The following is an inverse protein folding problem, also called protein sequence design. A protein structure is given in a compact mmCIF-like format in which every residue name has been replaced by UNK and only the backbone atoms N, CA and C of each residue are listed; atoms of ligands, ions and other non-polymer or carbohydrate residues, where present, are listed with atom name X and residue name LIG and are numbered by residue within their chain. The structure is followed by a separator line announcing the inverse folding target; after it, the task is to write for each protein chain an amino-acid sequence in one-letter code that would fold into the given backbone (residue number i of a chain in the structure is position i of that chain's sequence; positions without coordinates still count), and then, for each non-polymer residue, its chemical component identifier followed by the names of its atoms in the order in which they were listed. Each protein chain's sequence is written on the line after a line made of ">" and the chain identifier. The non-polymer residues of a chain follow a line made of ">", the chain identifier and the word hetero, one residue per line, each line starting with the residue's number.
data_IF_825424711001
#
_entry.id   IF_825424711001
#
_cell.length_a   1.000
_cell.length_b   1.000
_cell.length_c   1.000
_cell.angle_alpha   90.00
_cell.angle_beta   90.00
_cell.angle_gamma   90.00
#
_symmetry.space_group_name_H-M   'P 1'
#
loop_
_entity.id
_entity.type
_entity.pdbx_description
1 polymer ?
#
# COMPACT_ATOMS: atom_id res chain seq x y z
N UNK A 1 8.28 38.97 -44.84
CA UNK A 1 7.94 37.89 -43.55
C UNK A 1 8.13 38.14 -42.59
N UNK A 2 7.14 38.34 -41.97
CA UNK A 2 7.69 38.80 -40.28
C UNK A 2 7.11 36.98 -39.66
N UNK A 3 8.27 36.80 -38.74
CA UNK A 3 8.15 35.56 -38.05
C UNK A 3 6.95 35.93 -36.75
N UNK A 4 5.62 35.47 -36.99
CA UNK A 4 4.54 35.43 -35.91
C UNK A 4 5.26 33.70 -34.67
N UNK A 5 5.94 34.33 -34.07
CA UNK A 5 6.42 33.16 -33.15
C UNK A 5 5.89 33.76 -31.68
N UNK A 6 5.46 33.10 -30.87
CA UNK A 6 5.15 32.90 -29.10
C UNK A 6 4.69 34.53 -29.18
N UNK A 7 3.54 34.12 -28.64
CA UNK A 7 2.33 35.01 -28.06
C UNK A 7 1.27 34.35 -27.26
N UNK A 8 1.50 32.80 -27.53
CA UNK A 8 -0.04 31.75 -27.09
C UNK A 8 0.48 31.34 -25.35
N UNK A 9 1.49 31.38 -25.10
CA UNK A 9 1.79 30.56 -23.68
C UNK A 9 0.89 31.58 -22.22
N UNK A 10 1.42 33.06 -22.57
CA UNK A 10 1.54 33.65 -21.68
C UNK A 10 0.14 34.26 -20.96
N UNK A 11 -1.26 33.32 -21.95
CA UNK A 11 -2.46 34.15 -21.82
C UNK A 11 -3.08 32.90 -20.44
N UNK A 12 -2.87 31.74 -20.46
CA UNK A 12 -2.99 30.89 -19.47
C UNK A 12 -2.50 31.10 -18.16
N UNK A 13 -1.46 31.19 -17.67
CA UNK A 13 -1.20 31.42 -16.72
C UNK A 13 -1.92 32.74 -15.79
N UNK A 14 -2.84 33.72 -16.61
CA UNK A 14 -3.16 34.76 -16.28
C UNK A 14 -4.44 34.40 -16.18
N UNK A 15 -4.90 33.21 -16.63
CA UNK A 15 -6.21 32.54 -16.12
C UNK A 15 -6.60 32.67 -14.68
N UNK A 16 -7.28 33.16 -13.97
CA UNK A 16 -7.63 32.83 -12.71
C UNK A 16 -8.33 31.27 -12.11
N UNK A 17 -9.12 31.11 -13.01
CA UNK A 17 -9.54 29.71 -13.27
C UNK A 17 -8.88 28.89 -13.48
N UNK A 18 -7.80 28.67 -14.30
CA UNK A 18 -6.89 27.40 -14.66
C UNK A 18 -6.05 27.62 -13.40
N UNK A 19 -5.32 28.71 -12.78
CA UNK A 19 -4.35 28.88 -11.64
C UNK A 19 -4.95 27.88 -10.25
N UNK A 20 -6.71 27.56 -10.00
CA UNK A 20 -7.41 27.16 -9.20
C UNK A 20 -7.44 25.84 -9.44
N UNK A 21 -7.11 25.40 -10.51
CA UNK A 21 -7.45 24.23 -11.16
C UNK A 21 -5.82 23.28 -10.84
N UNK A 22 -4.84 24.30 -11.18
CA UNK A 22 -3.36 23.65 -10.55
C UNK A 22 -3.24 23.57 -9.29
N UNK A 23 -3.33 24.72 -8.23
CA UNK A 23 -3.67 24.27 -7.07
C UNK A 23 -4.26 23.14 -6.55
N UNK A 24 -5.19 23.12 -6.75
CA UNK A 24 -6.31 21.65 -6.57
C UNK A 24 -5.45 20.58 -6.83
N UNK A 25 -5.35 20.63 -8.51
CA UNK A 25 -4.10 19.41 -8.79
C UNK A 25 -3.09 19.43 -7.65
N UNK A 26 -2.58 19.84 -7.63
CA UNK A 26 -1.16 20.08 -6.75
C UNK A 26 -1.41 19.54 -5.27
N UNK A 27 -2.32 20.07 -4.56
CA UNK A 27 -2.99 19.20 -3.78
C UNK A 27 -3.62 17.62 -3.14
N UNK A 28 -4.25 17.54 -4.97
CA UNK A 28 -4.91 16.02 -4.60
C UNK A 28 -3.71 15.05 -4.85
N UNK A 29 -2.88 15.50 -6.01
CA UNK A 29 -1.37 14.71 -6.61
C UNK A 29 -0.40 14.20 -5.40
N UNK A 30 -0.76 15.49 -4.44
CA UNK A 30 -0.19 14.93 -2.58
C UNK A 30 -0.39 14.08 -1.80
N UNK A 31 -1.92 14.22 -1.72
CA UNK A 31 -2.48 13.31 -1.48
C UNK A 31 -2.74 11.51 -1.68
N UNK A 32 -2.63 11.88 -3.09
CA UNK A 32 -2.29 10.30 -3.32
C UNK A 32 -1.27 9.88 -3.66
N UNK A 33 0.04 10.84 -4.09
CA UNK A 33 1.27 10.22 -3.12
C UNK A 33 1.55 9.61 -1.68
N UNK A 34 0.73 10.61 -1.12
CA UNK A 34 1.29 9.90 0.36
C UNK A 34 0.15 8.56 0.44
N UNK A 35 -0.51 8.55 -0.12
CA UNK A 35 -1.48 6.80 -0.26
C UNK A 35 -0.63 6.04 -0.44
N UNK A 36 0.01 6.15 -2.07
CA UNK A 36 0.77 5.39 -2.72
C UNK A 36 2.12 4.81 -1.80
N UNK A 37 2.76 5.97 -1.24
CA UNK A 37 3.68 5.71 -0.17
C UNK A 37 3.41 4.57 0.66
N UNK A 38 2.20 4.73 1.01
CA UNK A 38 1.44 3.34 2.05
C UNK A 38 1.25 2.28 1.76
N UNK A 39 0.81 2.07 0.02
CA UNK A 39 0.53 1.15 -0.63
C UNK A 39 1.85 0.29 -0.82
N UNK A 40 2.72 0.33 -0.61
CA UNK A 40 4.49 0.22 -1.64
C UNK A 40 5.76 0.34 -0.18
N UNK A 41 6.16 -0.78 -0.39
CA UNK A 41 7.52 -0.82 0.62
C UNK A 41 6.98 -2.47 1.34
N UNK A 42 7.97 -2.48 1.85
CA UNK A 42 8.36 -4.14 2.42
C UNK A 42 7.30 -4.06 4.42
N UNK A 43 6.84 -5.24 4.23
CA UNK A 43 6.38 -5.48 5.42
C UNK A 43 4.68 -5.46 5.51
N UNK A 44 4.15 -4.48 4.34
CA UNK A 44 2.81 -4.60 4.40
C UNK A 44 2.13 -5.57 4.29
N UNK A 45 0.80 -6.10 4.89
CA UNK A 45 0.12 -7.01 4.66
C UNK A 45 -0.66 -6.44 4.04
N UNK A 46 -1.69 -7.75 3.21
CA UNK A 46 -3.07 -6.87 2.32
C UNK A 46 -4.02 -5.71 3.37
N UNK A 47 -3.81 -6.25 4.83
CA UNK A 47 -4.84 -5.88 5.51
C UNK A 47 -4.48 -4.39 6.01
N UNK A 48 -3.33 -3.64 5.64
CA UNK A 48 -2.35 -2.85 5.98
C UNK A 48 -3.11 -2.01 4.80
N UNK A 49 -2.93 -2.42 3.66
CA UNK A 49 -3.14 -1.85 2.47
C UNK A 49 -4.48 -1.44 2.26
N UNK A 50 -5.30 -2.22 2.78
CA UNK A 50 -6.57 -2.28 2.67
C UNK A 50 -7.04 -1.05 3.81
N UNK A 51 -6.96 -0.91 4.78
CA UNK A 51 -6.83 -0.19 5.73
C UNK A 51 -6.72 1.37 5.48
N UNK A 52 -5.29 1.29 4.85
CA UNK A 52 -5.10 2.76 3.88
C UNK A 52 -5.57 3.30 3.09
N UNK A 53 -6.70 2.18 1.97
CA UNK A 53 -7.48 2.73 0.58
C UNK A 53 -8.68 3.12 1.87
N UNK A 54 -9.53 2.31 2.24
CA UNK A 54 -10.24 2.83 3.28
C UNK A 54 -10.27 3.94 3.94
N UNK A 55 -9.13 4.04 4.34
CA UNK A 55 -9.11 5.53 5.54
C UNK A 55 -8.86 6.49 4.38
N UNK A 56 -8.10 6.42 2.96
CA UNK A 56 -8.11 7.62 2.01
C UNK A 56 -9.69 7.95 1.67
N UNK A 57 -10.49 6.95 1.14
CA UNK A 57 -12.07 6.84 0.77
C UNK A 57 -12.77 7.69 1.85
N UNK A 58 -12.09 7.36 2.80
CA UNK A 58 -13.43 8.73 4.20
C UNK A 58 -12.70 9.48 4.51
N UNK A 59 -11.67 9.87 4.05
CA UNK A 59 -10.92 11.50 3.38
C UNK A 59 -11.38 12.64 2.53
N UNK A 60 -11.46 11.38 1.18
CA UNK A 60 -12.37 11.98 -0.16
C UNK A 60 -13.82 12.54 0.43
N UNK A 61 -14.47 11.86 1.23
CA UNK A 61 -15.80 12.00 1.27
C UNK A 61 -16.03 13.40 2.70
N UNK A 62 -14.46 13.37 3.76
CA UNK A 62 -14.78 14.61 4.15
C UNK A 62 -14.16 15.76 3.06
N UNK A 63 -13.15 15.78 3.08
CA UNK A 63 -12.90 16.76 2.06
C UNK A 63 -13.80 17.54 0.74
N UNK A 64 -14.45 16.53 0.30
CA UNK A 64 -15.66 16.65 -0.61
C UNK A 64 -17.02 17.95 0.31
N UNK A 65 -17.06 17.12 1.23
CA UNK A 65 -18.12 18.14 2.35
C UNK A 65 -17.07 19.56 2.51
N UNK A 66 -16.05 19.35 3.02
CA UNK A 66 -15.52 20.60 3.52
C UNK A 66 -15.00 21.53 2.30
N UNK A 67 -14.72 21.10 1.41
CA UNK A 67 -14.87 21.96 -0.37
C UNK A 67 -15.93 22.85 -0.39
N UNK A 68 -17.22 22.15 -0.51
CA UNK A 68 -18.23 22.56 -0.42
C UNK A 68 -18.85 23.85 0.46
N UNK A 69 -18.19 23.71 1.95
CA UNK A 69 -18.33 23.96 2.98
C UNK A 69 -17.20 25.74 3.02
N UNK A 70 -16.53 25.42 1.86
CA UNK A 70 -15.03 26.70 1.56
C UNK A 70 -14.11 26.95 2.93
N UNK A 71 -14.08 25.41 3.37
CA UNK A 71 -12.89 24.60 4.11
C UNK A 71 -11.77 24.26 3.17
N UNK A 72 -10.67 25.06 3.25
CA UNK A 72 -9.50 24.38 2.82
C UNK A 72 -8.36 24.04 3.51
N UNK A 73 -9.30 23.50 4.85
CA UNK A 73 -8.05 23.18 5.82
C UNK A 73 -6.98 21.79 5.24
N UNK A 74 -7.52 21.30 4.46
CA UNK A 74 -6.38 20.16 3.60
C UNK A 74 -6.14 20.53 2.24
N UNK A 75 -6.43 21.60 1.75
CA UNK A 75 -5.90 21.87 0.48
C UNK A 75 -5.15 23.55 0.54
N UNK A 76 -3.59 23.29 1.01
CA UNK A 76 -3.21 24.66 1.28
C UNK A 76 -2.57 25.41 -0.23
N UNK A 77 -2.40 24.67 -1.08
CA UNK A 77 -2.33 25.48 -2.67
C UNK A 77 -3.48 26.13 -2.52
N UNK A 78 -4.71 25.66 -2.31
CA UNK A 78 -6.07 26.02 -3.13
C UNK A 78 -6.72 27.54 -2.03
N UNK A 79 -5.51 27.12 -0.18
CA UNK A 79 -6.21 27.90 0.56
C UNK A 79 -5.21 29.62 -0.20
N UNK A 80 -3.96 29.43 -0.23
CA UNK A 80 -2.95 29.88 -0.95
C UNK A 80 -3.93 30.90 -2.07
N UNK A 81 -4.41 30.25 -3.42
CA UNK A 81 -4.77 30.56 -4.28
C UNK A 81 -6.08 31.62 -3.99
N UNK A 82 -7.19 31.04 -3.58
CA UNK A 82 -8.39 31.50 -2.91
C UNK A 82 -7.87 32.96 -2.65
N UNK A 83 -7.07 33.39 -1.23
CA UNK A 83 -6.42 34.83 -0.81
C UNK A 83 -5.79 34.94 -2.24
N UNK A 84 -5.25 34.61 -3.10
CA UNK A 84 -4.45 35.42 -4.62
C UNK A 84 -5.84 36.35 -5.35
N UNK A 85 -6.89 35.37 -5.21
CA UNK A 85 -7.49 35.45 -6.98
C UNK A 85 -8.60 36.30 -6.45
N UNK A 86 -8.47 36.74 -5.01
CA UNK A 86 -9.56 38.44 -4.78
C UNK A 86 -10.43 38.96 -5.89
N UNK A 87 -11.80 38.45 -5.44
CA UNK A 87 -12.82 39.23 -6.44
C UNK A 87 -13.49 37.63 -7.81
N UNK A 88 -12.90 36.85 -7.93
CA UNK A 88 -13.38 35.54 -8.49
C UNK A 88 -13.94 34.51 -7.75
N UNK A 89 -15.16 34.03 -8.12
CA UNK A 89 -15.49 33.32 -6.98
C UNK A 89 -14.61 31.74 -7.73
N UNK A 90 -14.25 31.23 -6.17
CA UNK A 90 -13.19 29.68 -6.14
C UNK A 90 -14.33 28.77 -6.58
N UNK A 91 -13.98 28.17 -7.64
CA UNK A 91 -14.81 26.93 -8.07
C UNK A 91 -15.14 25.47 -7.12
N UNK A 92 -14.99 25.77 -5.42
CA UNK A 92 -15.45 24.69 -4.95
C UNK A 92 -16.17 23.78 -5.19
N UNK A 93 -17.35 23.79 -5.89
CA UNK A 93 -18.19 22.84 -6.32
C UNK A 93 -18.05 22.24 -7.12
N UNK A 94 -17.36 22.54 -8.10
CA UNK A 94 -16.29 21.87 -9.13
C UNK A 94 -15.76 21.03 -8.33
N UNK A 95 -14.72 21.55 -7.84
CA UNK A 95 -14.12 20.43 -7.02
C UNK A 95 -14.28 19.78 -5.85
N UNK A 96 -15.36 19.63 -5.27
CA UNK A 96 -15.97 18.63 -4.75
C UNK A 96 -16.84 17.50 -5.23
N UNK A 97 -17.43 17.73 -6.99
CA UNK A 97 -17.82 17.01 -8.00
C UNK A 97 -16.52 16.19 -8.38
N UNK A 98 -15.16 16.78 -8.31
CA UNK A 98 -13.81 15.77 -8.60
C UNK A 98 -13.96 15.14 -7.56
N UNK A 99 -13.97 15.34 -6.83
CA UNK A 99 -13.74 14.51 -5.18
C UNK A 99 -14.51 13.46 -5.16
N UNK A 100 -15.87 13.50 -5.65
CA UNK A 100 -16.70 12.52 -6.08
C UNK A 100 -16.77 11.31 -6.43
N UNK A 101 -16.45 12.20 -7.79
CA UNK A 101 -16.25 11.56 -8.84
C UNK A 101 -14.38 10.18 -8.27
N UNK A 102 -13.55 10.87 -8.40
CA UNK A 102 -12.11 10.75 -7.64
C UNK A 102 -12.84 9.14 -6.11
N UNK A 103 -13.74 9.44 -5.44
CA UNK A 103 -14.28 8.68 -4.34
C UNK A 103 -14.90 7.77 -5.12
N UNK A 104 -15.40 7.66 -6.05
CA UNK A 104 -16.39 6.40 -7.14
C UNK A 104 -15.16 6.06 -7.86
N UNK A 105 -14.32 6.65 -8.52
CA UNK A 105 -13.41 5.64 -9.13
C UNK A 105 -12.66 4.45 -7.76
N UNK A 106 -12.23 5.08 -6.69
CA UNK A 106 -11.38 4.48 -5.46
C UNK A 106 -12.61 2.93 -5.62
N UNK A 107 -14.22 3.92 -4.97
CA UNK A 107 -14.84 2.70 -4.60
C UNK A 107 -15.02 1.51 -5.75
N UNK A 108 -15.19 1.98 -7.29
CA UNK A 108 -14.92 0.82 -8.43
C UNK A 108 -13.94 -0.17 -8.23
N UNK A 109 -12.51 0.81 -8.12
CA UNK A 109 -11.55 0.12 -8.55
C UNK A 109 -11.01 -0.51 -7.62
N UNK A 110 -11.10 -0.90 -6.09
CA UNK A 110 -11.24 -1.78 -4.80
C UNK A 110 -12.78 -2.43 -4.32
N UNK A 111 -13.57 -2.40 -5.68
CA UNK A 111 -14.58 -3.03 -4.98
C UNK A 111 -14.24 -4.68 -4.73
N UNK A 112 -13.21 -5.51 -5.29
CA UNK A 112 -13.07 -6.76 -4.83
C UNK A 112 -12.62 -6.67 -3.44
N UNK A 113 -11.62 -6.13 -3.16
CA UNK A 113 -10.77 -5.50 -1.55
C UNK A 113 -12.28 -5.57 -0.68
N UNK A 114 -13.17 -4.76 -0.73
CA UNK A 114 -14.75 -4.39 -0.26
C UNK A 114 -15.23 -5.98 0.10
N UNK A 115 -15.29 -6.56 -0.79
CA UNK A 115 -15.81 -8.17 -1.06
C UNK A 115 -15.22 -9.15 -0.10
N UNK A 116 -14.34 -9.37 -0.01
CA UNK A 116 -13.25 -9.63 1.21
C UNK A 116 -12.80 -8.50 2.88
N UNK A 117 -13.86 -7.59 2.97
CA UNK A 117 -13.74 -7.22 4.01
C UNK A 117 -13.43 -7.82 5.42
N UNK A 118 -14.61 -8.71 5.84
CA UNK A 118 -14.90 -9.69 6.75
C UNK A 118 -13.61 -10.67 7.14
N UNK A 119 -13.08 -10.87 5.87
CA UNK A 119 -11.47 -12.01 6.25
C UNK A 119 -10.67 -11.15 6.58
N UNK A 120 -10.42 -9.88 5.86
CA UNK A 120 -9.60 -8.49 6.17
C UNK A 120 -9.55 -8.49 7.98
N UNK A 121 -10.74 -7.79 8.30
CA UNK A 121 -11.04 -7.78 9.77
C UNK A 121 -10.89 -8.56 10.46
N UNK A 122 -11.24 -10.31 10.05
CA UNK A 122 -10.88 -11.01 11.16
C UNK A 122 -9.24 -11.14 11.23
N UNK A 123 -8.48 -11.09 10.27
CA UNK A 123 -7.30 -11.53 10.64
C UNK A 123 -6.28 -9.92 11.26
N UNK A 124 -6.97 -8.59 10.92
CA UNK A 124 -6.90 -7.61 11.80
C UNK A 124 -7.46 -6.88 13.03
N UNK A 125 -8.24 -7.61 13.18
CA UNK A 125 -9.00 -7.81 14.41
C UNK A 125 -9.70 -9.05 15.09
N UNK A 126 -9.53 -10.54 15.21
CA UNK A 126 -10.01 -11.33 15.65
C UNK A 126 -10.47 -11.55 17.19
N UNK A 127 -9.49 -10.77 17.76
CA UNK A 127 -10.51 -10.58 19.27
C UNK A 127 -11.71 -10.04 19.29
N UNK A 128 -11.84 -8.88 18.47
CA UNK A 128 -13.52 -7.84 18.17
C UNK A 128 -14.39 -8.80 17.32
N UNK A 129 -13.67 -9.56 16.66
CA UNK A 129 -14.53 -10.20 15.67
C UNK A 129 -15.69 -10.67 16.01
N UNK A 130 -17.21 -10.20 15.32
CA UNK A 130 -18.61 -10.79 15.41
C UNK A 130 -18.47 -12.33 14.98
N UNK A 131 -18.71 -12.90 16.22
CA UNK A 131 -18.88 -14.45 15.78
C UNK A 131 -20.13 -14.56 14.95
N UNK A 132 -21.03 -14.07 15.07
CA UNK A 132 -22.38 -14.12 14.28
C UNK A 132 -22.31 -14.04 13.25
N UNK A 133 -21.59 -12.86 12.56
CA UNK A 133 -21.19 -12.67 10.90
C UNK A 133 -20.53 -13.81 10.40
N UNK A 134 -19.45 -14.45 11.23
CA UNK A 134 -18.30 -14.87 10.64
C UNK A 134 -18.43 -16.59 10.27
N UNK A 135 -18.15 -17.16 8.70
CA UNK A 135 -18.64 -18.32 8.86
C UNK A 135 -18.35 -19.56 9.81
N UNK A 136 -19.59 -20.71 9.38
CA UNK A 136 -19.84 -21.51 10.53
C UNK A 136 -18.70 -22.35 10.71
N UNK A 137 -17.80 -22.91 9.69
CA UNK A 137 -16.60 -23.58 9.83
C UNK A 137 -15.74 -22.90 11.09
N UNK A 138 -15.39 -21.34 11.15
CA UNK A 138 -14.68 -20.75 12.18
C UNK A 138 -15.36 -20.58 12.78
N UNK A 139 -16.33 -20.36 13.39
CA UNK A 139 -17.11 -19.92 14.86
C UNK A 139 -16.41 -20.58 16.07
N UNK A 140 -16.66 -21.60 15.96
CA UNK A 140 -16.21 -22.52 16.71
C UNK A 140 -14.46 -22.39 17.60
N UNK A 141 -13.78 -22.23 16.76
CA UNK A 141 -12.76 -21.99 16.98
C UNK A 141 -12.42 -20.47 17.22
N UNK A 142 -13.21 -19.35 16.44
CA UNK A 142 -13.38 -17.97 16.99
C UNK A 142 -13.60 -17.98 18.17
N UNK A 143 -14.49 -18.58 19.05
CA UNK A 143 -15.05 -18.60 20.41
C UNK A 143 -13.26 -18.90 21.33
N UNK A 144 -12.89 -20.38 20.95
CA UNK A 144 -11.79 -20.51 21.45
C UNK A 144 -10.58 -19.52 21.53
N UNK A 145 -10.56 -18.56 20.21
CA UNK A 145 -9.30 -18.02 20.29
C UNK A 145 -9.68 -16.63 21.22
N UNK A 146 -11.11 -16.42 20.80
CA UNK A 146 -11.34 -14.92 22.02
C UNK A 146 -11.23 -15.06 23.20
N UNK A 147 -11.65 -16.61 23.53
CA UNK A 147 -11.20 -16.84 25.12
C UNK A 147 -10.11 -16.93 25.99
N UNK A 148 -8.97 -16.93 24.77
CA UNK A 148 -7.69 -17.32 25.13
C UNK A 148 -6.89 -16.12 25.70
N UNK A 149 -6.78 -15.25 26.86
CA UNK A 149 -5.61 -14.61 26.87
C UNK A 149 -4.52 -14.78 26.82
N UNK A 150 -3.68 -15.99 26.87
CA UNK A 150 -2.73 -16.21 26.33
C UNK A 150 -2.40 -15.78 24.56
N UNK A 151 -3.46 -16.03 24.05
CA UNK A 151 -3.60 -15.76 22.40
C UNK A 151 -3.51 -14.19 22.39
N UNK A 152 -4.50 -13.41 23.23
CA UNK A 152 -4.64 -12.51 22.93
C UNK A 152 -3.17 -11.61 23.03
N UNK A 153 -2.99 -11.78 23.90
CA UNK A 153 -1.41 -11.12 24.17
C UNK A 153 -0.22 -11.20 23.56
N UNK A 154 -0.72 -12.58 22.60
CA UNK A 154 0.78 -12.96 22.02
C UNK A 154 0.18 -12.14 20.64
N UNK A 155 -1.09 -12.06 19.99
CA UNK A 155 -1.61 -11.03 19.20
C UNK A 155 -0.93 -9.86 19.32
N UNK A 156 -1.15 -9.02 20.29
CA UNK A 156 -0.51 -7.54 20.63
C UNK A 156 0.68 -7.56 20.72
N UNK A 157 1.59 -8.89 21.72
CA UNK A 157 2.83 -8.60 20.93
C UNK A 157 3.85 -8.86 19.82
N UNK A 158 3.16 -9.20 18.68
CA UNK A 158 3.53 -10.07 17.65
C UNK A 158 3.05 -9.29 16.33
N UNK A 159 1.77 -9.15 15.94
CA UNK A 159 0.78 -8.32 15.60
C UNK A 159 0.22 -9.68 14.48
N UNK A 160 -0.62 -9.16 13.68
CA UNK A 160 -2.06 -9.36 12.67
C UNK A 160 -0.57 -10.74 11.45
N UNK A 161 0.55 -10.38 11.49
CA UNK A 161 1.13 -10.93 10.08
C UNK A 161 2.10 -12.17 10.37
N UNK A 162 2.48 -12.05 12.29
CA UNK A 162 2.97 -13.20 12.49
C UNK A 162 2.27 -13.97 13.38
N UNK A 163 1.01 -13.25 13.98
CA UNK A 163 0.12 -13.93 15.00
C UNK A 163 -0.10 -15.64 14.18
N UNK A 164 -0.55 -15.54 12.94
CA UNK A 164 -1.01 -17.32 12.35
C UNK A 164 -0.13 -18.45 13.17
N UNK A 165 1.32 -18.04 13.17
CA UNK A 165 2.38 -19.01 13.36
C UNK A 165 2.47 -19.64 14.71
N UNK A 166 1.57 -18.98 15.29
CA UNK A 166 1.46 -19.02 16.72
C UNK A 166 -0.08 -19.94 17.42
N UNK A 167 -1.11 -19.52 16.05
CA UNK A 167 -2.30 -20.71 16.18
C UNK A 167 -2.13 -22.15 16.69
N UNK A 168 -2.74 -22.80 17.64
CA UNK A 168 -2.39 -24.22 17.68
C UNK A 168 -3.03 -25.05 16.85
N UNK A 169 -2.89 -26.21 16.42
CA UNK A 169 -3.00 -27.28 15.47
C UNK A 169 -4.33 -27.32 15.55
N UNK A 170 -5.38 -27.41 16.99
CA UNK A 170 -6.81 -27.55 17.24
C UNK A 170 -7.60 -26.64 16.63
N UNK A 171 -6.92 -25.41 15.79
CA UNK A 171 -7.66 -24.37 15.46
C UNK A 171 -6.88 -24.57 13.83
N UNK A 172 -7.36 -25.40 12.72
CA UNK A 172 -6.59 -25.55 11.75
C UNK A 172 -7.92 -24.63 10.95
N UNK A 173 -9.09 -24.46 10.81
CA UNK A 173 -9.53 -23.58 9.89
C UNK A 173 -9.19 -21.87 9.83
N UNK A 174 -8.78 -21.24 10.91
CA UNK A 174 -8.28 -20.05 11.46
C UNK A 174 -6.55 -20.06 10.72
N UNK A 175 -6.14 -20.85 10.46
CA UNK A 175 -4.46 -20.93 9.97
C UNK A 175 -4.70 -20.86 8.74
N UNK A 176 -5.84 -21.64 8.56
CA UNK A 176 -5.92 -21.81 6.63
C UNK A 176 -6.29 -20.53 6.28
N UNK A 177 -7.40 -19.82 6.81
CA UNK A 177 -7.60 -18.05 6.60
C UNK A 177 -7.19 -17.46 6.45
N UNK A 178 -6.48 -17.52 7.41
CA UNK A 178 -4.80 -16.09 7.95
C UNK A 178 -3.76 -16.78 6.99
N UNK A 179 -3.96 -17.84 6.25
CA UNK A 179 -2.88 -18.10 5.57
C UNK A 179 -3.43 -17.55 4.10
N UNK A 180 -4.70 -17.88 3.51
CA UNK A 180 -5.66 -17.67 2.47
C UNK A 180 -4.89 -15.59 2.24
N UNK A 181 -5.58 -15.08 3.37
CA UNK A 181 -5.54 -13.64 3.63
C UNK A 181 -3.99 -13.14 3.41
N UNK A 182 -2.76 -13.80 4.21
CA UNK A 182 -1.65 -13.80 3.94
C UNK A 182 -0.94 -13.59 2.59
N UNK A 183 -1.54 -14.90 1.81
CA UNK A 183 -1.07 -15.20 0.72
C UNK A 183 -1.30 -14.29 -0.34
N UNK A 184 -2.07 -13.35 0.07
CA UNK A 184 -2.83 -12.23 -1.07
C UNK A 184 -1.87 -11.26 -1.84
N UNK A 185 -1.30 -10.82 -2.08
CA UNK A 185 -0.81 -9.62 -2.82
C UNK A 185 -1.24 -8.26 -3.26
N UNK A 186 -0.85 -7.40 -1.85
CA UNK A 186 -1.89 -6.39 -2.13
C UNK A 186 -1.81 -5.45 -3.00
N UNK A 187 -0.09 -5.13 -3.65
CA UNK A 187 0.29 -4.45 -4.16
C UNK A 187 1.43 -5.55 -5.14
N UNK A 188 1.77 -4.57 -6.55
CA UNK A 188 2.70 -4.96 -7.47
C UNK A 188 4.33 -4.97 -7.82
N UNK A 189 4.24 -4.24 -6.12
CA UNK A 189 5.76 -3.96 -5.55
C UNK A 189 6.70 -4.89 -5.51
N UNK A 190 6.55 -6.21 -4.55
CA UNK A 190 7.62 -7.13 -4.82
C UNK A 190 7.64 -7.56 -6.22
N UNK A 191 6.63 -7.56 -7.12
CA UNK A 191 7.53 -7.87 -8.40
C UNK A 191 7.97 -6.76 -9.11
N UNK A 192 7.43 -5.35 -8.68
CA UNK A 192 8.63 -4.70 -9.52
C UNK A 192 9.74 -4.06 -8.95
N UNK A 193 10.02 -4.46 -7.09
CA UNK A 193 11.38 -4.85 -6.93
C UNK A 193 12.28 -5.94 -7.80
N UNK A 194 11.38 -7.06 -8.07
CA UNK A 194 12.27 -7.96 -8.26
C UNK A 194 12.72 -7.47 -10.01
N UNK A 195 11.75 -6.88 -10.61
CA UNK A 195 12.24 -6.95 -11.95
C UNK A 195 13.62 -5.93 -11.93
N UNK A 196 13.53 -4.62 -11.48
CA UNK A 196 13.95 -3.83 -11.06
C UNK A 196 16.24 -4.19 -10.39
N UNK A 197 15.71 -5.46 -9.37
CA UNK A 197 17.07 -6.18 -9.38
C UNK A 197 16.97 -6.98 -10.70
N UNK A 198 16.46 -7.71 -11.28
CA UNK A 198 16.81 -8.24 -12.74
C UNK A 198 17.48 -7.25 -13.46
N UNK A 199 17.02 -6.00 -13.60
CA UNK A 199 17.48 -4.97 -14.60
C UNK A 199 19.19 -4.72 -14.09
N UNK A 200 19.25 -4.63 -12.96
CA UNK A 200 20.84 -4.14 -11.91
C UNK A 200 21.40 -5.52 -12.62
N UNK A 201 21.16 -6.99 -12.55
CA UNK A 201 22.00 -7.85 -12.80
C UNK A 201 22.09 -8.15 -14.45
N UNK A 202 21.36 -8.18 -15.07
CA UNK A 202 21.51 -8.14 -16.44
C UNK A 202 22.03 -7.21 -17.17
N UNK A 203 22.75 -6.16 -16.53
CA UNK A 203 23.61 -5.12 -17.53
C UNK A 203 24.61 -5.45 -18.53
N UNK A 204 24.59 -4.72 -19.36
CA UNK A 204 26.02 -5.35 -20.23
C UNK A 204 27.02 -5.47 -19.77
N UNK A 205 27.53 -4.59 -18.60
CA UNK A 205 28.67 -5.61 -17.65
C UNK A 205 29.08 -6.55 -17.42
N UNK A 206 27.65 -7.52 -17.32
CA UNK A 206 27.67 -8.55 -16.59
C UNK A 206 27.60 -9.63 -17.47
N UNK A 207 28.33 -10.14 -18.58
CA UNK A 207 27.93 -10.70 -19.84
C UNK A 207 28.44 -12.15 -19.64
N UNK A 208 28.85 -12.46 -18.39
CA UNK A 208 29.32 -14.17 -17.83
C UNK A 208 28.22 -14.56 -16.66
N UNK A 209 26.86 -14.06 -16.69
CA UNK A 209 25.85 -14.51 -15.67
C UNK A 209 25.04 -15.56 -16.65
N UNK A 210 24.61 -16.86 -16.21
CA UNK A 210 23.96 -17.62 -17.18
C UNK A 210 22.62 -17.60 -16.37
N UNK A 211 21.65 -17.72 -17.32
CA UNK A 211 19.89 -17.68 -16.14
C UNK A 211 20.42 -18.60 -15.03
N UNK A 212 20.86 -19.64 -14.84
CA UNK A 212 20.46 -20.12 -12.93
C UNK A 212 21.72 -19.56 -12.26
N UNK A 213 22.41 -18.45 -12.74
CA UNK A 213 23.13 -17.37 -11.77
C UNK A 213 22.26 -15.97 -11.74
N UNK A 214 21.32 -15.95 -12.64
CA UNK A 214 20.35 -14.85 -12.29
C UNK A 214 19.34 -15.49 -11.79
N UNK A 215 18.92 -16.80 -12.40
CA UNK A 215 17.72 -17.02 -10.75
C UNK A 215 18.06 -17.49 -9.83
N UNK A 216 19.48 -17.97 -9.21
CA UNK A 216 20.24 -17.84 -7.77
C UNK A 216 19.72 -16.33 -7.65
N UNK A 217 20.53 -15.22 -7.82
CA UNK A 217 20.58 -13.98 -7.20
C UNK A 217 19.49 -13.05 -7.16
N UNK A 218 18.06 -13.72 -7.79
CA UNK A 218 16.89 -13.35 -7.90
C UNK A 218 15.95 -13.78 -6.67
N UNK A 219 16.30 -14.94 -6.04
CA UNK A 219 15.86 -16.30 -4.91
C UNK A 219 16.45 -15.22 -4.09
N UNK A 220 17.63 -14.95 -4.02
CA UNK A 220 18.27 -14.86 -2.98
C UNK A 220 17.70 -13.08 -2.53
N UNK A 221 17.55 -12.25 -3.70
CA UNK A 221 17.41 -11.03 -3.45
C UNK A 221 16.27 -10.36 -3.42
N UNK A 222 15.40 -11.66 -3.50
CA UNK A 222 13.77 -11.76 -3.23
C UNK A 222 13.19 -12.38 -1.83
N UNK A 223 14.20 -12.85 -1.14
CA UNK A 223 14.45 -13.35 0.34
C UNK A 223 14.47 -12.11 0.91
N UNK A 224 13.19 -11.62 1.90
CA UNK A 224 13.32 -10.28 2.81
C UNK A 224 14.12 -10.47 3.63
N UNK A 225 14.42 -11.74 4.19
CA UNK A 225 15.44 -12.14 5.60
C UNK A 225 16.01 -13.15 5.32
N UNK A 226 16.60 -13.50 4.61
CA UNK A 226 17.56 -14.89 3.94
C UNK A 226 18.88 -14.16 4.58
N UNK A 227 19.39 -14.39 5.74
CA UNK A 227 20.70 -13.55 5.99
C UNK A 227 21.18 -15.55 5.97
N UNK A 228 22.81 -15.21 4.81
CA UNK A 228 23.20 -16.52 4.96
C UNK A 228 24.49 -16.28 6.40
N UNK A 229 24.30 -17.49 5.89
CA UNK A 229 25.11 -18.03 7.78
C UNK A 229 26.51 -18.01 7.12
N UNK A 230 26.95 -16.77 7.64
CA UNK A 230 28.31 -16.37 6.83
C UNK A 230 29.63 -17.66 7.55
N UNK A 231 29.54 -17.35 9.07
CA UNK A 231 30.01 -18.25 9.90
C UNK A 231 30.12 -19.64 9.70
N UNK A 232 29.27 -20.40 9.51
CA UNK A 232 29.32 -22.09 8.88
C UNK A 232 29.96 -21.56 7.66
N UNK A 233 29.83 -20.58 6.29
CA UNK A 233 30.17 -21.45 5.50
C UNK A 233 31.72 -21.34 5.06
N UNK A 234 32.46 -19.96 6.21
CA UNK A 234 33.48 -20.01 6.31
C UNK A 234 34.59 -20.95 7.02
N UNK A 235 33.72 -21.97 7.84
CA UNK A 235 34.25 -22.87 8.54
C UNK A 235 34.23 -24.04 7.45
N UNK A 236 32.95 -24.02 6.82
CA UNK A 236 32.77 -25.49 5.83
C UNK A 236 34.05 -25.35 4.63
N UNK A 237 34.66 -24.34 4.50
CA UNK A 237 34.87 -23.59 3.13
C UNK A 237 36.44 -23.69 3.83
N UNK A 238 36.99 -23.28 5.27
CA UNK A 238 38.12 -23.25 5.55
C UNK A 238 38.96 -24.65 5.52
N UNK A 239 37.82 -25.71 5.99
CA UNK A 239 38.20 -27.82 5.99
C UNK A 239 38.51 -28.14 4.57
N UNK A 240 37.95 -27.27 3.33
CA UNK A 240 38.39 -27.59 2.16
C UNK A 240 39.24 -27.28 1.74
N UNK A 241 40.13 -26.00 2.11
CA UNK A 241 41.81 -26.09 1.62
C UNK A 241 42.67 -26.88 2.80
N UNK A 242 42.09 -27.39 3.52
CA UNK A 242 43.18 -27.90 4.71
C UNK A 242 43.66 -29.29 4.74
N UNK A 243 42.67 -29.99 3.41
CA UNK A 243 43.14 -31.39 2.87
C UNK A 243 44.10 -31.61 1.76
N UNK A 244 44.91 -30.74 0.95
CA UNK A 244 46.01 -30.85 -0.22
C UNK A 244 46.69 -30.43 -0.13
N UNK A 245 47.25 -31.22 0.69
CA UNK A 245 49.13 -31.32 0.82
C UNK A 245 49.23 -32.73 0.96
#
# INVERSE_FOLDING_TARGET
>A
MRRKGKQREDGELQNKKFLCEVAFLCDITNHLNALNMQLQGRGHIITDMYAAVKAFKTKLRLWETQMLQDNLSHFPCCQTMKEQVSGAVFPSAQFAEKLDILWSDFTRRFADFEAQKSRFELLSNPFAADVESTPSNLQMELIELQCSDTLKAKYESVGAAEFPRFLPDTMPQLRTQAAQTLSMFGSTYLCEQLFSLMKINKTSHRSRLTDEHLHAILRISSSQSLTPNIDELVSTMRHKVSGSD
#
